data_IF_930436565436
#
_entry.id   IF_930436565436
#
_cell.length_a   1.000
_cell.length_b   1.000
_cell.length_c   1.000
_cell.angle_alpha   90.00
_cell.angle_beta   90.00
_cell.angle_gamma   90.00
#
_symmetry.space_group_name_H-M   'P 1'
#
loop_
_entity.id
_entity.type
_entity.pdbx_description
1 polymer ?
#
# COMPACT_ATOMS: atom_id res chain seq x y z
N UNK A 1 9.22 -2.93 23.76
CA UNK A 1 8.88 -4.16 22.52
C UNK A 1 8.03 -2.93 21.91
N UNK A 2 9.09 -2.70 21.06
CA UNK A 2 8.65 -1.87 19.90
C UNK A 2 7.12 -2.12 19.07
N UNK A 3 5.63 -1.61 19.12
CA UNK A 3 4.52 -1.67 18.93
C UNK A 3 4.74 -1.72 17.50
N UNK A 4 4.48 -2.62 16.19
CA UNK A 4 4.16 -2.72 14.91
C UNK A 4 3.27 -1.42 14.84
N UNK A 5 4.17 -0.77 14.20
CA UNK A 5 2.65 0.69 14.02
C UNK A 5 1.77 0.10 12.47
N UNK A 6 2.47 -0.08 11.27
CA UNK A 6 2.36 -0.88 10.12
C UNK A 6 1.82 -2.08 10.46
N UNK A 7 0.79 -2.21 10.04
CA UNK A 7 -0.15 -3.88 9.40
C UNK A 7 0.03 -4.63 8.45
N UNK A 8 -0.50 -3.16 7.37
CA UNK A 8 -0.31 -4.04 6.07
C UNK A 8 0.07 -2.89 5.19
N UNK A 9 1.13 -3.08 4.15
CA UNK A 9 1.13 -2.66 3.03
C UNK A 9 1.45 -3.47 1.54
N UNK A 10 0.85 -2.31 0.49
CA UNK A 10 1.11 -2.57 -0.79
C UNK A 10 0.91 -2.05 -1.69
N UNK A 11 1.23 -2.58 -2.91
CA UNK A 11 1.78 -2.15 -3.98
C UNK A 11 0.63 -2.06 -5.50
N UNK A 12 -0.10 -1.32 -5.97
CA UNK A 12 -0.89 -2.36 -6.84
C UNK A 12 -1.01 -1.42 -8.21
N UNK A 13 -1.44 -2.03 -9.78
CA UNK A 13 -1.50 -1.36 -10.67
C UNK A 13 -3.02 -1.39 -11.01
N UNK A 14 -3.25 0.17 -11.22
CA UNK A 14 -4.94 -0.14 -10.84
C UNK A 14 -5.75 -0.40 -9.79
N UNK A 15 -6.17 -1.96 -10.06
CA UNK A 15 -6.83 -2.89 -9.33
C UNK A 15 -6.22 -3.93 -8.77
N UNK A 16 -5.07 -4.05 -9.50
CA UNK A 16 -4.25 -5.59 -9.77
C UNK A 16 -2.92 -5.31 -8.31
N UNK A 17 -3.49 -6.15 -7.24
CA UNK A 17 -1.57 -5.99 -6.34
C UNK A 17 -0.99 -6.44 -7.01
N UNK A 18 0.20 -6.07 -7.26
CA UNK A 18 1.55 -6.58 -7.62
C UNK A 18 2.49 -6.64 -6.35
N UNK A 19 2.17 -6.29 -5.04
CA UNK A 19 3.01 -6.41 -3.88
C UNK A 19 2.37 -6.28 -2.98
N UNK A 20 2.46 -7.25 -1.88
CA UNK A 20 1.91 -6.76 -0.32
C UNK A 20 2.70 -7.84 0.76
N UNK A 21 2.55 -6.76 1.72
CA UNK A 21 3.01 -7.21 3.37
C UNK A 21 1.99 -7.38 4.18
N UNK A 22 2.01 -7.97 5.21
CA UNK A 22 1.43 -8.10 6.15
C UNK A 22 2.19 -8.88 7.33
N UNK A 23 2.21 -8.71 8.36
CA UNK A 23 2.35 -9.34 9.50
C UNK A 23 1.24 -9.98 10.56
N UNK A 24 0.17 -9.53 10.06
CA UNK A 24 -1.16 -9.60 10.82
C UNK A 24 -2.03 -10.80 10.01
N UNK A 25 -3.11 -11.35 10.56
CA UNK A 25 -3.70 -12.39 9.65
C UNK A 25 -5.06 -11.71 9.94
N UNK A 26 -5.47 -10.75 10.14
CA UNK A 26 -6.90 -10.03 10.20
C UNK A 26 -7.10 -9.16 9.07
N UNK A 27 -8.61 -9.41 8.88
CA UNK A 27 -9.22 -9.06 7.55
C UNK A 27 -8.48 -7.45 6.60
N UNK A 28 -7.77 -6.85 7.39
CA UNK A 28 -7.14 -5.90 7.15
C UNK A 28 -7.08 -5.89 5.55
N UNK A 29 -6.38 -7.14 4.76
CA UNK A 29 -5.94 -7.05 3.33
C UNK A 29 -7.33 -7.41 2.71
N UNK A 30 -8.55 -7.99 3.10
CA UNK A 30 -9.47 -7.70 2.74
C UNK A 30 -10.15 -6.66 2.25
N UNK A 31 -10.30 -5.84 3.52
CA UNK A 31 -10.79 -4.12 3.97
C UNK A 31 -9.96 -3.27 2.49
N UNK A 32 -9.18 -3.59 2.73
CA UNK A 32 -8.16 -2.43 1.47
C UNK A 32 -7.86 -2.84 0.73
N UNK A 33 -7.88 -4.16 -0.12
CA UNK A 33 -8.53 -4.34 -1.31
C UNK A 33 -10.11 -3.86 -1.74
N UNK A 34 -10.92 -3.87 -1.18
CA UNK A 34 -12.23 -3.60 -1.39
C UNK A 34 -11.95 -1.82 -1.30
N UNK A 35 -11.19 -1.37 -0.40
CA UNK A 35 -11.47 -0.10 -1.17
C UNK A 35 -10.52 0.55 -1.83
N UNK A 36 -9.46 -0.36 -2.54
CA UNK A 36 -8.70 -0.45 -3.56
C UNK A 36 -9.43 -0.50 -4.85
N UNK A 37 -10.44 -1.58 -5.23
CA UNK A 37 -11.80 -1.51 -5.78
C UNK A 37 -12.66 0.38 -5.94
N UNK A 38 -12.54 0.67 -4.98
CA UNK A 38 -13.48 1.88 -5.07
C UNK A 38 -12.49 3.20 -5.27
N UNK A 39 -11.41 3.28 -5.19
CA UNK A 39 -10.52 4.02 -5.73
C UNK A 39 -10.57 4.33 -7.15
N UNK A 40 -10.58 6.15 -7.47
CA UNK A 40 -10.62 6.91 -8.61
C UNK A 40 -9.35 6.59 -9.27
N UNK A 41 -9.27 6.56 -10.25
CA UNK A 41 -8.01 6.34 -11.22
C UNK A 41 -6.92 7.28 -11.35
N UNK A 42 -7.53 8.69 -11.01
CA UNK A 42 -6.59 9.79 -11.34
C UNK A 42 -5.67 9.66 -9.47
N UNK A 43 -4.94 10.62 -10.14
CA UNK A 43 -3.98 10.84 -8.78
C UNK A 43 -4.20 11.42 -7.35
N UNK A 44 -4.47 10.95 -6.30
CA UNK A 44 -4.94 11.75 -5.36
C UNK A 44 -4.57 10.26 -4.11
N UNK A 45 -4.73 11.41 -3.26
CA UNK A 45 -4.54 10.95 -2.08
C UNK A 45 -5.99 10.57 -1.32
N UNK A 46 -5.90 9.51 -0.23
CA UNK A 46 -6.95 9.20 0.66
C UNK A 46 -6.52 8.83 1.90
N UNK A 47 -7.19 9.01 2.81
CA UNK A 47 -7.22 8.15 4.52
C UNK A 47 -8.59 7.73 5.05
N UNK A 48 -8.91 6.99 5.28
CA UNK A 48 -9.67 6.34 5.74
C UNK A 48 -9.51 6.08 7.18
N UNK A 49 -10.20 6.35 8.24
CA UNK A 49 -9.81 5.40 9.55
C UNK A 49 -11.21 4.90 10.01
N UNK A 50 -10.97 3.46 10.57
CA UNK A 50 -11.43 2.65 10.78
C UNK A 50 -11.35 1.80 12.17
N UNK A 51 -12.19 1.82 12.92
CA UNK A 51 -11.86 0.89 14.35
C UNK A 51 -10.11 1.16 14.69
N UNK A 52 -9.79 2.72 15.02
CA UNK A 52 -8.63 2.64 15.65
C UNK A 52 -7.32 2.64 14.60
N UNK A 53 -8.17 2.10 13.47
CA UNK A 53 -6.86 2.38 12.09
C UNK A 53 -7.08 2.39 11.26
N UNK A 54 -5.60 3.58 10.31
CA UNK A 54 -5.90 4.49 9.71
C UNK A 54 -5.23 3.50 7.85
N UNK A 55 -6.04 3.46 6.77
CA UNK A 55 -5.85 3.19 5.61
C UNK A 55 -5.59 4.45 4.47
N UNK A 56 -4.62 4.31 4.82
CA UNK A 56 -3.80 5.48 3.56
C UNK A 56 -3.72 4.62 2.15
N UNK A 57 -3.81 5.71 1.44
CA UNK A 57 -3.84 5.21 -0.26
C UNK A 57 -3.37 6.71 -1.13
N UNK A 58 -2.30 6.35 -2.08
CA UNK A 58 -2.01 7.30 -3.05
C UNK A 58 -2.13 6.63 -4.11
N UNK A 59 -2.60 7.21 -5.34
CA UNK A 59 -2.86 6.77 -6.48
C UNK A 59 -1.45 8.15 -6.98
N UNK A 60 -1.02 7.43 -7.90
CA UNK A 60 -0.07 8.19 -8.76
C UNK A 60 0.88 7.33 -10.31
N UNK A 61 0.02 7.82 -10.99
CA UNK A 61 0.69 7.27 -12.38
C UNK A 61 0.40 6.20 -12.73
N UNK A 62 -1.29 5.87 -12.11
CA UNK A 62 -1.31 4.02 -13.03
C UNK A 62 -1.55 3.16 -11.27
N UNK A 63 -0.06 3.84 -10.33
CA UNK A 63 0.04 2.76 -9.41
C UNK A 63 -0.84 3.23 -8.14
N UNK A 64 -1.16 2.10 -7.22
CA UNK A 64 -1.22 2.97 -5.78
C UNK A 64 -0.87 1.74 -4.73
N UNK A 65 -0.67 2.80 -3.80
CA UNK A 65 0.21 2.48 -2.89
C UNK A 65 -0.38 3.03 -1.55
N UNK A 66 -0.36 1.93 -0.75
CA UNK A 66 -1.53 1.36 0.37
C UNK A 66 -0.29 1.45 1.76
N UNK A 67 -0.94 1.67 2.96
CA UNK A 67 -0.08 1.31 3.82
C UNK A 67 -1.35 1.70 5.20
N UNK A 68 -1.38 0.57 5.96
CA UNK A 68 -2.50 0.36 7.29
C UNK A 68 -1.61 0.46 8.00
N UNK A 69 -2.02 1.61 9.22
CA UNK A 69 -1.15 1.68 10.55
C UNK A 69 -2.22 2.18 11.23
N UNK A 70 -1.52 2.01 12.77
CA UNK A 70 -2.48 2.07 14.11
C UNK A 70 -2.66 3.45 13.96
N UNK A 71 -3.79 3.78 14.58
CA UNK A 71 -4.29 5.67 14.42
C UNK A 71 -3.31 6.00 15.34
N UNK A 72 -3.14 5.49 16.28
CA UNK A 72 -2.54 6.42 17.65
C UNK A 72 -0.88 6.59 16.77
N UNK A 73 -0.61 6.19 16.44
CA UNK A 73 0.91 6.36 15.37
C UNK A 73 1.34 7.30 14.72
N UNK A 74 0.11 8.69 14.32
CA UNK A 74 0.00 9.41 13.63
C UNK A 74 0.22 9.08 11.85
N UNK A 75 -0.13 10.30 11.33
CA UNK A 75 -0.13 10.26 10.03
C UNK A 75 1.11 10.27 9.14
N UNK A 76 2.61 11.16 10.05
CA UNK A 76 3.75 11.21 9.61
C UNK A 76 4.60 9.65 9.54
N UNK A 77 4.30 8.67 10.21
CA UNK A 77 4.99 7.55 9.90
C UNK A 77 4.55 6.84 8.75
N UNK A 78 3.23 6.99 8.45
CA UNK A 78 2.60 5.54 7.82
C UNK A 78 3.04 6.21 6.06
N UNK A 79 3.01 8.30 6.16
CA UNK A 79 3.30 8.56 5.19
C UNK A 79 4.70 8.31 4.67
N UNK A 80 5.58 9.13 5.34
CA UNK A 80 6.96 8.75 5.20
C UNK A 80 7.34 7.38 4.80
N UNK A 81 6.46 6.15 5.00
CA UNK A 81 7.16 5.05 5.05
C UNK A 81 6.49 4.72 3.11
N UNK A 82 4.96 5.30 3.11
CA UNK A 82 4.48 4.75 1.68
C UNK A 82 5.44 5.83 0.75
N UNK A 83 5.98 6.79 0.80
CA UNK A 83 6.91 7.84 0.03
C UNK A 83 8.21 6.84 -0.41
N UNK A 84 8.61 6.51 0.88
CA UNK A 84 9.82 5.91 0.83
C UNK A 84 9.34 3.85 -0.18
N UNK A 85 8.44 3.65 0.11
CA UNK A 85 7.61 2.24 -0.88
C UNK A 85 7.84 2.93 -1.92
N UNK A 86 7.16 4.30 -2.64
CA UNK A 86 7.14 5.06 -4.16
C UNK A 86 8.17 4.73 -4.38
N UNK A 87 9.33 5.65 -3.87
CA UNK A 87 10.67 5.82 -4.42
C UNK A 87 11.36 4.34 -4.76
N UNK A 88 11.66 3.27 -3.90
CA UNK A 88 12.09 2.37 -4.01
C UNK A 88 11.28 1.55 -5.47
N UNK A 89 10.16 1.12 -5.45
CA UNK A 89 9.49 0.58 -5.97
C UNK A 89 9.55 1.03 -7.53
N UNK A 90 9.16 2.85 -7.56
CA UNK A 90 9.52 3.28 -8.73
C UNK A 90 11.64 2.90 -9.09
N UNK A 91 11.78 3.41 -8.57
CA UNK A 91 12.99 2.99 -9.21
C UNK A 91 13.53 1.36 -9.01
N UNK A 92 13.18 0.33 -8.66
CA UNK A 92 13.20 -1.12 -9.02
C UNK A 92 12.29 -1.60 -10.30
N UNK A 93 11.20 -1.26 -10.65
CA UNK A 93 10.24 -1.56 -11.45
C UNK A 93 9.35 -0.65 -12.45
N UNK A 94 9.91 0.93 -12.06
CA UNK A 94 9.63 1.93 -13.31
C UNK A 94 9.77 1.77 -14.37
N UNK A 95 8.57 2.19 -15.24
CA UNK A 95 8.20 2.38 -16.92
C UNK A 95 7.35 0.84 -16.87
N UNK A 96 7.49 0.06 -17.94
CA UNK A 96 6.49 -0.81 -18.85
C UNK A 96 6.49 -2.72 -17.98
N UNK A 97 7.76 -2.28 -16.62
CA UNK A 97 7.94 -4.24 -15.86
C UNK A 97 6.80 -3.75 -14.74
N UNK A 98 6.84 -3.23 -14.31
CA UNK A 98 5.35 -2.91 -13.18
C UNK A 98 3.64 -2.90 -13.97
N UNK A 99 3.69 -2.40 -15.43
CA UNK A 99 2.50 -1.96 -15.94
C UNK A 99 2.28 -3.32 -16.36
N UNK A 100 2.50 -4.46 -16.50
CA UNK A 100 2.70 -5.62 -17.03
C UNK A 100 2.95 -6.79 -15.72
N UNK A 101 3.21 -6.27 -14.84
CA UNK A 101 3.50 -7.74 -13.54
C UNK A 101 2.22 -8.21 -12.99
N UNK A 102 2.13 -9.42 -13.37
CA UNK A 102 1.30 -10.34 -12.61
C UNK A 102 0.99 -10.03 -11.14
N UNK A 103 -0.45 -10.56 -10.88
CA UNK A 103 -0.23 -10.58 -9.38
C UNK A 103 0.50 -10.69 -8.87
N UNK A 104 0.64 -10.39 -7.27
CA UNK A 104 1.45 -11.20 -6.54
C UNK A 104 3.01 -11.23 -6.95
N UNK A 105 3.72 -10.88 -8.12
CA UNK A 105 4.49 -11.18 -8.97
C UNK A 105 5.44 -11.01 -8.23
N UNK A 106 5.50 -9.85 -7.50
CA UNK A 106 6.77 -9.04 -6.93
C UNK A 106 6.86 -9.14 -5.08
N UNK A 107 5.80 -9.70 -4.70
CA UNK A 107 5.92 -10.44 -3.39
C UNK A 107 7.16 -10.46 -2.32
N UNK A 108 7.91 -11.49 -3.30
CA UNK A 108 9.41 -11.54 -2.70
C UNK A 108 10.34 -10.67 -2.99
N UNK A 109 10.82 -9.98 -3.83
CA UNK A 109 11.49 -8.57 -3.70
C UNK A 109 10.96 -7.96 -2.93
N UNK A 110 9.76 -7.50 -2.92
CA UNK A 110 9.07 -6.38 -2.26
C UNK A 110 8.94 -6.30 -0.37
N UNK A 111 9.39 -7.74 0.15
CA UNK A 111 9.68 -8.00 1.48
C UNK A 111 11.54 -7.78 1.68
N UNK A 112 11.95 -7.52 0.71
CA UNK A 112 13.55 -7.97 1.01
C UNK A 112 14.44 -6.18 1.02
#
# INVERSE_FOLDING_TARGET
MGQQSLIYAFVAHGTVILAEYTEFTDNFTTIASQCLMKLPASNNKFTYNCDGHTFNYLVKDGFTYCVVAVESVGQQIPIAFMDRVKEDFTKRYGGRKAAIAAANSLNREFRS
#
